data_IF_427131725066
#
_entry.id   IF_427131725066
#
_cell.length_a   1.000
_cell.length_b   1.000
_cell.length_c   1.000
_cell.angle_alpha   90.00
_cell.angle_beta   90.00
_cell.angle_gamma   90.00
#
_symmetry.space_group_name_H-M   'P 1'
#
loop_
_entity.id
_entity.type
_entity.pdbx_description
1 polymer ?
#
# COMPACT_ATOMS: atom_id res chain seq x y z
N UNK A 1 5.74 1.85 14.56
CA UNK A 1 4.98 2.91 13.78
C UNK A 1 4.41 3.04 15.19
N UNK A 2 3.52 4.26 15.19
CA UNK A 2 2.22 3.83 16.33
C UNK A 2 1.39 2.83 16.68
N UNK A 3 0.86 2.42 15.17
CA UNK A 3 0.09 1.36 15.51
C UNK A 3 0.58 0.01 15.73
N UNK A 4 2.29 -0.65 16.42
CA UNK A 4 2.64 -1.66 16.62
C UNK A 4 3.47 -0.91 17.63
N UNK A 5 2.97 0.00 18.48
CA UNK A 5 3.72 0.38 19.58
C UNK A 5 3.40 -0.51 20.70
N UNK A 6 4.36 -1.33 21.42
CA UNK A 6 4.44 -2.55 21.84
C UNK A 6 4.73 -4.32 21.74
N UNK A 7 4.57 -4.09 20.80
CA UNK A 7 4.76 -5.86 19.94
C UNK A 7 6.50 -5.79 19.11
N UNK A 8 6.99 -6.84 20.08
CA UNK A 8 8.36 -7.03 19.45
C UNK A 8 8.03 -8.10 18.18
N UNK A 9 8.14 -7.27 17.08
CA UNK A 9 8.00 -7.58 15.69
C UNK A 9 8.88 -8.58 15.29
N UNK A 10 10.54 -8.49 15.82
CA UNK A 10 11.19 -9.51 15.61
C UNK A 10 11.41 -11.03 16.41
N UNK A 11 10.47 -10.84 17.53
CA UNK A 11 9.84 -12.23 17.95
C UNK A 11 8.51 -12.73 17.23
N UNK A 12 8.40 -12.58 16.37
CA UNK A 12 7.10 -13.26 15.78
C UNK A 12 7.92 -14.55 14.91
N UNK A 13 7.47 -15.15 14.07
CA UNK A 13 7.72 -16.84 14.10
C UNK A 13 6.38 -16.99 12.69
N UNK A 14 5.39 -16.29 12.59
CA UNK A 14 4.67 -16.72 11.80
C UNK A 14 3.99 -15.21 11.29
N UNK A 15 2.92 -15.21 10.05
CA UNK A 15 2.59 -13.89 9.87
C UNK A 15 1.18 -14.01 10.58
N UNK A 16 1.82 -12.31 11.20
CA UNK A 16 0.67 -11.87 12.20
C UNK A 16 -0.05 -10.78 12.09
N UNK A 17 -1.32 -10.42 12.00
CA UNK A 17 -1.97 -9.15 11.50
C UNK A 17 -1.60 -8.52 12.90
N UNK A 18 -1.01 -7.12 12.59
CA UNK A 18 -0.65 -6.12 13.87
C UNK A 18 -1.38 -4.48 13.90
N UNK A 19 -2.35 -4.78 12.49
CA UNK A 19 -3.55 -3.66 12.30
C UNK A 19 -4.58 -4.01 11.38
N UNK A 20 -6.00 -3.71 11.81
CA UNK A 20 -7.09 -3.77 10.85
C UNK A 20 -8.10 -3.13 11.04
N UNK A 21 -8.37 -1.94 10.48
CA UNK A 21 -9.48 -1.30 10.28
C UNK A 21 -9.35 -0.24 9.21
N UNK A 22 -10.16 0.97 9.33
CA UNK A 22 -10.61 1.72 8.22
C UNK A 22 -8.78 2.19 7.19
N UNK A 23 -8.82 3.24 6.64
CA UNK A 23 -7.91 3.83 5.90
C UNK A 23 -7.58 5.33 6.86
N UNK A 24 -8.72 5.76 7.65
CA UNK A 24 -8.71 6.74 8.29
C UNK A 24 -7.86 6.26 9.40
N UNK A 25 -8.38 5.10 10.09
CA UNK A 25 -7.32 4.61 11.28
C UNK A 25 -5.84 4.37 11.10
N UNK A 26 -5.62 3.56 10.12
CA UNK A 26 -4.74 3.25 9.25
C UNK A 26 -3.33 4.23 8.81
N UNK A 27 -3.97 5.88 8.55
CA UNK A 27 -2.98 6.52 8.67
C UNK A 27 -2.87 7.27 9.31
N UNK A 28 -3.14 7.60 10.32
CA UNK A 28 -3.34 7.97 11.83
C UNK A 28 -1.86 6.82 12.53
N UNK A 29 -2.21 5.59 12.35
CA UNK A 29 -1.63 4.47 13.14
C UNK A 29 0.32 4.39 12.31
N UNK A 30 0.01 4.90 10.81
CA UNK A 30 1.33 4.46 9.98
C UNK A 30 1.25 5.04 9.24
N UNK A 31 1.78 6.55 9.38
CA UNK A 31 1.46 7.65 9.07
C UNK A 31 3.00 7.70 7.58
N UNK A 32 3.64 7.06 7.52
CA UNK A 32 4.95 6.96 6.73
C UNK A 32 4.50 5.88 6.13
N UNK A 33 3.43 4.43 5.83
CA UNK A 33 3.81 3.12 5.15
C UNK A 33 2.14 3.14 4.59
N UNK A 34 1.09 4.17 4.84
CA UNK A 34 0.14 3.37 3.86
C UNK A 34 -0.41 4.90 3.19
N UNK A 35 0.54 4.88 2.17
CA UNK A 35 0.15 5.84 1.16
C UNK A 35 -0.97 5.24 0.26
N UNK A 36 -1.00 3.95 -0.03
CA UNK A 36 -1.39 3.04 -0.76
C UNK A 36 -3.03 3.20 0.20
N UNK A 37 -3.15 3.08 0.81
CA UNK A 37 -4.45 3.30 1.05
C UNK A 37 -5.28 4.43 1.40
N UNK A 38 -4.46 5.47 1.25
CA UNK A 38 -4.78 6.90 1.17
C UNK A 38 -5.78 7.03 -0.32
N UNK A 39 -4.36 7.00 -1.17
CA UNK A 39 -5.07 6.67 -2.47
C UNK A 39 -6.10 6.18 -2.62
N UNK A 40 -6.19 4.97 -2.87
CA UNK A 40 -7.38 4.07 -2.69
C UNK A 40 -8.87 4.52 -2.13
N UNK A 41 -8.54 5.44 -0.85
CA UNK A 41 -9.49 5.79 -0.45
C UNK A 41 -10.24 6.95 -1.11
N UNK A 42 -9.42 7.75 -1.96
CA UNK A 42 -9.65 8.92 -2.42
C UNK A 42 -10.09 8.61 -3.54
N UNK A 43 -9.60 7.27 -4.81
CA UNK A 43 -10.01 7.02 -6.11
C UNK A 43 -11.59 6.44 -5.85
N UNK A 44 -11.84 5.63 -4.55
CA UNK A 44 -12.61 4.88 -4.43
C UNK A 44 -13.53 4.90 -3.40
N UNK A 45 -14.17 4.58 -2.11
CA UNK A 45 -15.26 4.36 -1.72
C UNK A 45 -14.83 5.01 -0.41
N UNK A 46 -13.87 6.22 -0.68
CA UNK A 46 -13.69 6.83 0.83
C UNK A 46 -13.22 6.30 2.16
N UNK A 47 -12.41 7.03 2.75
CA UNK A 47 -11.53 6.87 4.14
C UNK A 47 -11.67 6.17 4.78
N UNK A 48 -13.49 6.06 5.34
CA UNK A 48 -13.80 5.44 6.89
C UNK A 48 -14.13 3.95 6.02
N UNK A 49 -14.59 3.57 4.66
CA UNK A 49 -15.10 2.09 3.63
C UNK A 49 -13.83 2.03 3.17
N UNK A 50 -12.90 1.87 2.73
CA UNK A 50 -11.58 1.46 2.67
C UNK A 50 -11.04 0.50 3.94
N UNK A 51 -10.81 -0.52 3.65
CA UNK A 51 -10.45 -1.23 5.18
C UNK A 51 -8.78 -2.00 4.42
N UNK A 52 -8.23 -1.84 5.42
CA UNK A 52 -6.68 -1.88 5.64
C UNK A 52 -6.54 -3.45 7.00
N UNK A 53 -5.70 -3.90 6.24
CA UNK A 53 -4.47 -5.09 7.15
C UNK A 53 -3.59 -4.72 6.63
N UNK A 54 -2.84 -4.96 7.59
CA UNK A 54 -1.59 -5.15 8.11
C UNK A 54 -0.88 -6.03 8.96
N UNK A 55 0.10 -6.85 8.15
CA UNK A 55 0.51 -8.25 8.39
C UNK A 55 1.83 -7.59 8.93
N UNK A 56 2.49 -8.04 9.41
CA UNK A 56 3.84 -8.48 9.84
C UNK A 56 4.27 -9.87 8.95
N UNK A 57 4.95 -10.29 8.39
CA UNK A 57 5.16 -11.33 8.26
C UNK A 57 6.96 -11.96 8.28
N UNK A 58 7.38 -12.76 8.89
CA UNK A 58 8.70 -13.14 9.23
C UNK A 58 9.08 -13.30 7.99
N UNK A 59 10.57 -13.61 7.79
CA UNK A 59 11.08 -14.22 6.07
C UNK A 59 10.90 -13.81 5.10
N UNK A 60 9.73 -12.90 4.84
CA UNK A 60 9.67 -11.79 3.85
C UNK A 60 10.78 -10.94 3.69
N UNK A 61 11.34 -10.88 2.12
CA UNK A 61 12.31 -9.51 1.95
C UNK A 61 11.71 -8.64 1.26
N UNK A 62 10.24 -8.38 0.91
CA UNK A 62 9.82 -7.43 0.03
C UNK A 62 8.72 -7.29 0.83
N UNK A 63 7.95 -5.68 0.20
CA UNK A 63 6.38 -5.21 0.31
C UNK A 63 5.73 -6.09 -0.33
N UNK A 64 4.66 -6.54 0.25
CA UNK A 64 3.45 -6.70 -0.39
C UNK A 64 2.34 -6.41 -0.25
N UNK A 65 1.66 -5.67 -1.44
CA UNK A 65 0.19 -5.17 -1.50
C UNK A 65 -0.44 -6.09 -1.88
N UNK A 66 -1.78 -6.27 -1.21
CA UNK A 66 -2.66 -7.04 -1.86
C UNK A 66 -3.88 -6.19 -2.12
N UNK A 67 -4.08 -5.60 -3.10
CA UNK A 67 -5.85 -4.67 -2.88
C UNK A 67 -6.77 -5.75 -3.57
N UNK A 68 -8.06 -5.68 -3.07
CA UNK A 68 -9.12 -6.53 -3.48
C UNK A 68 -10.36 -5.35 -3.75
N UNK A 69 -10.98 -5.78 -4.62
CA UNK A 69 -12.54 -4.56 -4.87
C UNK A 69 -13.64 -5.71 -5.85
N UNK A 70 -14.52 -5.32 -5.12
CA UNK A 70 -15.74 -5.83 -5.46
C UNK A 70 -17.03 -4.72 -5.63
N UNK A 71 -17.41 -4.94 -6.67
CA UNK A 71 -19.00 -4.06 -7.27
C UNK A 71 -19.67 -4.86 -8.50
N UNK A 72 -20.92 -4.35 -9.00
CA UNK A 72 -21.32 -4.66 -10.40
C UNK A 72 -20.48 -4.83 -11.35
N UNK A 73 -18.93 -4.39 -11.39
CA UNK A 73 -18.24 -4.76 -12.28
C UNK A 73 -17.55 -6.34 -12.23
N UNK A 74 -17.89 -6.42 -11.01
CA UNK A 74 -17.31 -8.05 -10.37
C UNK A 74 -15.98 -7.76 -9.03
N UNK A 75 -15.11 -8.44 -9.02
CA UNK A 75 -14.08 -9.01 -8.07
C UNK A 75 -12.86 -8.71 -8.86
N UNK A 76 -12.01 -7.84 -8.56
CA UNK A 76 -10.75 -7.36 -8.98
C UNK A 76 -9.52 -7.62 -7.61
N UNK A 77 -8.60 -8.48 -7.72
CA UNK A 77 -7.80 -8.41 -7.25
C UNK A 77 -5.84 -8.23 -7.79
N UNK A 78 -5.55 -7.19 -6.93
CA UNK A 78 -4.62 -6.79 -7.23
C UNK A 78 -3.18 -7.38 -6.40
N UNK A 79 -1.77 -7.89 -6.81
CA UNK A 79 -0.96 -7.66 -6.03
C UNK A 79 0.41 -7.56 -6.20
N UNK A 80 0.54 -6.59 -5.54
CA UNK A 80 2.22 -5.90 -6.17
C UNK A 80 3.38 -6.44 -4.88
N UNK A 81 4.20 -7.13 -5.49
CA UNK A 81 5.66 -7.15 -4.33
C UNK A 81 6.33 -5.93 -5.11
N UNK A 82 7.07 -5.15 -3.94
CA UNK A 82 7.20 -4.00 -4.10
C UNK A 82 8.87 -4.55 -3.71
N UNK A 83 9.69 -4.44 -4.98
CA UNK A 83 11.68 -3.88 -4.49
C UNK A 83 11.98 -2.81 -3.91
N UNK A 84 12.18 -2.61 -2.62
CA UNK A 84 12.71 -1.57 -2.01
C UNK A 84 13.68 -0.54 -3.10
N UNK A 85 13.67 0.65 -3.25
CA UNK A 85 14.68 1.64 -3.88
C UNK A 85 16.27 1.12 -3.20
N UNK A 86 17.08 1.16 -4.24
CA UNK A 86 18.17 1.03 -4.38
C UNK A 86 19.15 2.41 -3.55
N UNK A 87 18.35 3.11 -3.39
CA UNK A 87 18.99 4.63 -2.50
C UNK A 87 18.31 5.05 -1.58
N UNK A 88 16.87 4.42 -1.17
CA UNK A 88 16.08 4.69 -0.29
C UNK A 88 15.61 3.20 0.65
N UNK A 89 15.96 2.30 1.19
CA UNK A 89 15.17 1.01 1.36
C UNK A 89 13.24 1.44 1.54
N UNK A 90 13.17 2.31 2.46
CA UNK A 90 12.24 2.54 3.00
C UNK A 90 10.92 3.45 1.84
N UNK A 91 11.28 3.75 0.45
CA UNK A 91 10.55 4.06 -0.73
C UNK A 91 10.67 2.75 -1.36
N UNK A 92 8.97 2.85 -2.03
CA UNK A 92 8.60 2.11 -2.80
C UNK A 92 9.35 2.65 -4.10
N UNK A 93 10.46 1.93 -4.97
CA UNK A 93 10.90 2.02 -6.30
C UNK A 93 9.69 2.62 -7.69
N UNK A 94 8.81 1.72 -7.14
CA UNK A 94 7.49 2.22 -8.12
C UNK A 94 7.01 3.41 -7.82
N UNK A 95 6.95 4.05 -7.11
CA UNK A 95 6.11 5.20 -6.78
C UNK A 95 6.87 5.77 -7.41
N UNK A 96 8.61 6.28 -7.20
CA UNK A 96 8.87 7.22 -8.30
C UNK A 96 8.92 6.95 -9.89
N UNK A 97 8.42 5.57 -9.97
CA UNK A 97 8.18 5.58 -11.84
C UNK A 97 7.15 5.76 -12.24
N UNK A 98 6.42 5.98 -11.21
CA UNK A 98 4.61 6.35 -11.42
C UNK A 98 4.11 8.07 -11.93
N UNK A 99 5.66 8.78 -10.75
CA UNK A 99 5.17 10.01 -11.15
C UNK A 99 6.22 10.54 -12.26
N UNK A 100 7.10 9.80 -12.58
CA UNK A 100 7.69 9.97 -13.87
C UNK A 100 7.10 9.53 -15.42
N UNK A 101 6.32 8.43 -14.81
CA UNK A 101 5.11 8.00 -16.12
C UNK A 101 4.41 8.87 -16.29
N UNK A 102 3.49 9.96 -14.83
CA UNK A 102 2.71 10.92 -14.57
C UNK A 102 3.52 12.34 -15.60
N UNK A 103 4.37 12.41 -15.67
CA UNK A 103 5.00 13.89 -16.04
C UNK A 103 5.65 13.31 -17.58
N UNK A 104 6.13 12.21 -18.24
CA UNK A 104 5.80 11.70 -19.86
C UNK A 104 4.46 11.66 -20.35
N UNK A 105 3.71 11.64 -19.56
CA UNK A 105 2.33 11.75 -20.00
C UNK A 105 1.73 12.84 -20.51
N UNK A 106 2.13 13.80 -19.46
CA UNK A 106 1.64 15.47 -19.85
C UNK A 106 2.15 16.04 -21.22
N UNK A 107 3.24 15.37 -21.83
CA UNK A 107 3.85 15.56 -22.98
C UNK A 107 3.45 14.68 -24.15
N UNK A 108 2.66 13.16 -23.91
CA UNK A 108 2.86 12.72 -24.75
C UNK A 108 1.62 12.76 -25.60
N UNK A 109 1.99 12.85 -27.08
CA UNK A 109 0.76 12.51 -28.00
C UNK A 109 -0.05 11.07 -28.11
N UNK A 110 0.49 9.86 -27.49
CA UNK A 110 -0.05 8.56 -27.18
C UNK A 110 0.10 8.49 -25.65
N UNK A 111 -1.19 8.11 -24.87
CA UNK A 111 -1.38 7.78 -23.88
C UNK A 111 -1.98 5.96 -23.48
N UNK A 112 -1.28 5.38 -22.77
CA UNK A 112 -1.31 4.45 -22.13
C UNK A 112 -2.56 4.18 -21.18
N UNK A 113 -3.46 3.76 -20.99
CA UNK A 113 -4.07 4.00 -19.83
C UNK A 113 -5.12 5.01 -18.97
N UNK A 114 -5.38 5.56 -18.41
CA UNK A 114 -6.07 6.75 -17.84
C UNK A 114 -5.03 7.52 -17.12
#
# INVERSE_FOLDING_TARGET
APGVAGLDLDALTEPTTVFEGSAREAVAAFPANVNVAAALSLAGIGADRTQVRVVAAPGRSVNEHRIEAEGAFGRLTVTVENVPSPDNPKTSYLAALSALALLRRLSATLVVGS
#
